data_IF_446119077204
#
_entry.id   IF_446119077204
#
_cell.length_a   1.000
_cell.length_b   1.000
_cell.length_c   1.000
_cell.angle_alpha   90.00
_cell.angle_beta   90.00
_cell.angle_gamma   90.00
#
_symmetry.space_group_name_H-M   'P 1'
#
loop_
_entity.id
_entity.type
_entity.pdbx_description
1 polymer ?
#
# COMPACT_ATOMS: atom_id res chain seq x y z
N UNK A 1 -10.73 4.90 9.38
CA UNK A 1 -9.48 4.41 9.23
C UNK A 1 -8.79 3.88 9.92
N UNK A 2 -8.27 2.35 9.64
CA UNK A 2 -7.20 2.13 11.10
C UNK A 2 -5.89 2.62 11.22
N UNK A 3 -6.29 3.33 12.70
CA UNK A 3 -4.79 4.18 12.58
C UNK A 3 -3.73 3.57 12.24
N UNK A 4 -3.15 2.34 12.77
CA UNK A 4 -1.99 1.18 12.66
C UNK A 4 -1.97 0.91 11.11
N UNK A 5 -2.82 1.14 10.20
CA UNK A 5 -2.79 0.96 8.94
C UNK A 5 -2.37 2.43 8.40
N UNK A 6 -2.44 3.00 8.52
CA UNK A 6 -2.28 4.45 8.52
C UNK A 6 -0.48 4.85 8.71
N UNK A 7 -0.11 4.90 9.91
CA UNK A 7 0.73 4.68 10.61
C UNK A 7 1.93 3.88 9.79
N UNK A 8 1.92 2.62 9.49
CA UNK A 8 2.49 1.58 8.71
C UNK A 8 2.64 2.58 7.54
N UNK A 9 1.52 2.55 6.48
CA UNK A 9 1.66 2.93 5.00
C UNK A 9 2.36 4.42 5.24
N UNK A 10 2.24 5.36 6.06
CA UNK A 10 3.32 6.91 6.70
C UNK A 10 4.81 6.45 5.94
N UNK A 11 4.98 5.79 7.63
CA UNK A 11 6.74 5.07 7.49
C UNK A 11 7.14 4.46 6.40
N UNK A 12 5.82 3.73 5.79
CA UNK A 12 6.64 2.89 4.26
C UNK A 12 6.78 3.53 3.67
N UNK A 13 5.81 4.83 3.13
CA UNK A 13 5.68 5.92 1.71
C UNK A 13 7.15 6.84 2.04
N UNK A 14 6.92 7.11 3.27
CA UNK A 14 8.02 8.19 3.55
C UNK A 14 9.51 7.35 3.75
N UNK A 15 9.70 6.57 4.02
CA UNK A 15 10.65 5.92 4.25
C UNK A 15 11.18 5.34 2.13
N UNK A 16 10.10 5.21 1.41
CA UNK A 16 10.11 5.42 -0.21
C UNK A 16 10.46 6.29 -0.37
N UNK A 17 10.28 8.02 -0.26
CA UNK A 17 10.19 9.02 -1.02
C UNK A 17 11.62 9.23 -0.72
N UNK A 18 12.14 8.92 0.73
CA UNK A 18 13.25 9.14 0.85
C UNK A 18 14.69 8.79 0.08
N UNK A 19 14.25 7.26 0.16
CA UNK A 19 15.43 6.27 -0.50
C UNK A 19 14.98 6.67 -2.35
N UNK A 20 14.19 7.26 -2.64
CA UNK A 20 13.87 7.35 -3.97
C UNK A 20 14.82 8.81 -4.37
N UNK A 21 14.62 9.72 -3.85
CA UNK A 21 15.65 11.26 -3.83
C UNK A 21 16.49 11.50 -3.24
N UNK A 22 17.01 10.54 -2.61
CA UNK A 22 18.43 10.68 -2.06
C UNK A 22 19.25 10.39 -3.09
N UNK A 23 20.09 11.64 -2.83
CA UNK A 23 21.63 11.35 -3.69
C UNK A 23 22.89 10.35 -2.97
N UNK A 24 23.75 10.39 -3.80
CA UNK A 24 25.06 9.19 -3.55
C UNK A 24 25.22 9.28 -2.21
N UNK A 25 25.56 10.58 -1.64
CA UNK A 25 26.32 11.19 -0.58
C UNK A 25 25.33 11.35 0.74
N UNK A 26 23.51 11.49 0.57
CA UNK A 26 23.48 11.31 1.33
C UNK A 26 22.71 10.21 2.42
N UNK A 27 22.18 10.05 3.51
CA UNK A 27 22.15 9.16 4.49
C UNK A 27 21.42 7.74 3.43
N UNK A 28 20.90 6.78 4.44
CA UNK A 28 19.81 6.10 3.62
C UNK A 28 18.79 6.55 5.29
N UNK A 29 17.86 5.98 4.91
CA UNK A 29 16.18 6.28 6.13
C UNK A 29 16.92 5.88 6.96
N UNK A 30 17.24 4.37 7.49
CA UNK A 30 17.85 4.13 9.09
C UNK A 30 19.07 4.86 9.91
N UNK A 31 19.76 6.22 9.01
CA UNK A 31 20.77 6.55 9.82
C UNK A 31 20.08 8.13 9.91
N UNK A 32 19.46 8.48 9.91
CA UNK A 32 18.58 9.61 9.44
C UNK A 32 17.96 10.05 10.86
N UNK A 33 18.17 11.40 11.50
CA UNK A 33 17.74 11.61 12.97
C UNK A 33 16.37 11.19 12.92
N UNK A 34 15.96 11.12 14.03
CA UNK A 34 14.49 11.15 14.04
C UNK A 34 13.42 12.26 13.93
N UNK A 35 13.98 13.17 14.40
CA UNK A 35 13.47 14.70 13.42
C UNK A 35 13.37 14.53 12.62
N UNK A 36 14.16 14.27 11.20
CA UNK A 36 13.90 14.53 9.98
C UNK A 36 12.92 13.25 9.60
N UNK A 37 12.48 12.17 10.47
CA UNK A 37 12.02 11.08 9.74
C UNK A 37 10.84 11.70 10.13
N UNK A 38 10.39 12.03 11.43
CA UNK A 38 8.89 13.17 11.99
C UNK A 38 8.60 13.69 10.53
N UNK A 39 9.71 14.43 10.62
CA UNK A 39 9.19 15.94 9.26
C UNK A 39 8.62 15.00 7.72
N UNK A 40 9.02 14.04 7.76
CA UNK A 40 8.92 13.64 6.38
C UNK A 40 7.24 12.54 6.87
N UNK A 41 7.24 11.79 7.20
CA UNK A 41 6.40 11.39 7.79
C UNK A 41 5.08 12.33 7.69
N UNK A 42 5.23 13.60 8.51
CA UNK A 42 4.39 14.74 8.84
C UNK A 42 3.83 14.90 7.32
N UNK A 43 5.33 15.56 6.21
CA UNK A 43 4.93 15.87 4.94
C UNK A 43 4.01 15.05 4.44
N UNK A 44 4.45 13.76 4.25
CA UNK A 44 3.23 12.89 3.42
C UNK A 44 2.15 12.15 3.71
N UNK A 45 2.17 12.21 5.05
CA UNK A 45 0.85 11.91 5.33
C UNK A 45 -0.07 12.12 4.88
N UNK A 46 -0.63 13.26 4.38
CA UNK A 46 -2.36 14.01 3.84
C UNK A 46 -2.53 13.02 2.59
N UNK A 47 -1.10 12.85 1.52
CA UNK A 47 -1.12 12.41 0.28
C UNK A 47 -1.45 10.65 0.77
N UNK A 48 -0.71 10.22 1.64
CA UNK A 48 -1.39 8.79 2.08
C UNK A 48 -2.57 8.30 2.72
N UNK A 49 -2.85 9.78 3.16
CA UNK A 49 -4.20 9.11 3.62
C UNK A 49 -5.59 9.24 2.44
N UNK A 50 -5.41 10.57 1.89
CA UNK A 50 -5.92 10.76 0.63
C UNK A 50 -5.97 9.15 -0.60
N UNK A 51 -4.59 8.59 -0.51
CA UNK A 51 -4.54 7.45 -1.59
C UNK A 51 -5.41 6.19 -0.90
N UNK A 52 -5.12 6.24 0.90
CA UNK A 52 -5.86 5.00 0.94
C UNK A 52 -7.52 5.03 1.10
N UNK A 53 -8.12 6.16 1.17
CA UNK A 53 -9.72 6.39 1.06
C UNK A 53 -10.04 6.03 -0.72
N UNK A 54 -9.18 6.70 -1.65
CA UNK A 54 -9.33 6.58 -2.92
C UNK A 54 -9.33 5.10 -2.88
N UNK A 55 -8.29 4.33 -2.43
CA UNK A 55 -8.44 2.76 -2.78
C UNK A 55 -9.61 2.00 -1.81
N UNK A 56 -9.53 2.47 -1.12
CA UNK A 56 -10.95 1.70 0.01
C UNK A 56 -12.03 1.92 -1.10
N UNK A 57 -12.42 3.06 -1.30
CA UNK A 57 -13.72 3.49 -2.23
C UNK A 57 -13.39 2.44 -3.48
N UNK A 58 -12.44 2.13 -4.38
CA UNK A 58 -12.12 1.55 -5.58
C UNK A 58 -12.30 -0.03 -5.18
N UNK A 59 -12.08 -0.68 -4.01
CA UNK A 59 -12.60 -1.81 -3.43
C UNK A 59 -14.05 -2.40 -2.58
N UNK A 60 -14.31 -1.31 -2.49
CA UNK A 60 -15.77 -1.36 -2.04
C UNK A 60 -16.58 -1.23 -3.11
N UNK A 61 -16.17 -1.03 -4.49
CA UNK A 61 -17.31 -0.49 -5.65
C UNK A 61 -16.65 -1.98 -6.57
N UNK A 62 -15.85 -2.33 -6.32
CA UNK A 62 -15.31 -3.76 -6.93
C UNK A 62 -16.58 -4.88 -6.57
N UNK A 63 -17.93 -5.02 -7.68
CA UNK A 63 -19.06 -5.81 -7.14
C UNK A 63 -17.75 -7.30 -7.12
N UNK A 64 -17.91 -8.07 -6.04
CA UNK A 64 -17.61 -9.44 -5.99
C UNK A 64 -17.86 -10.10 -7.29
N UNK A 65 -16.71 -10.62 -7.84
CA UNK A 65 -16.66 -11.22 -8.87
C UNK A 65 -17.01 -12.55 -8.40
N UNK A 66 -18.33 -13.03 -8.13
CA UNK A 66 -19.01 -14.28 -8.05
C UNK A 66 -18.41 -15.10 -9.07
N UNK A 67 -17.29 -15.77 -9.17
CA UNK A 67 -16.34 -16.94 -9.79
C UNK A 67 -17.34 -18.09 -9.40
N UNK A 68 -18.67 -17.86 -10.36
CA UNK A 68 -19.32 -19.39 -10.08
C UNK A 68 -18.68 -19.60 -11.78
N UNK A 69 -17.33 -20.40 -11.31
CA UNK A 69 -16.76 -21.03 -12.41
C UNK A 69 -17.65 -22.28 -12.31
N UNK A 70 -18.70 -22.36 -13.20
CA UNK A 70 -19.16 -23.68 -13.77
C UNK A 70 -18.21 -24.39 -14.06
N UNK A 71 -17.56 -25.64 -13.17
CA UNK A 71 -17.13 -26.72 -13.68
C UNK A 71 -17.53 -27.47 -14.60
N UNK A 72 -17.06 -27.41 -15.90
CA UNK A 72 -17.51 -28.48 -16.99
C UNK A 72 -17.40 -30.13 -16.27
N UNK A 73 -18.39 -30.51 -16.58
CA UNK A 73 -17.83 -32.15 -16.27
C UNK A 73 -17.50 -32.81 -17.50
N UNK A 74 -16.57 -33.22 -17.51
CA UNK A 74 -16.17 -34.00 -18.67
C UNK A 74 -17.24 -35.25 -18.40
N UNK A 75 -17.03 -35.75 -20.08
CA UNK A 75 -18.09 -37.37 -19.87
C UNK A 75 -17.42 -38.60 -19.44
N UNK A 76 -17.36 -39.14 -18.68
CA UNK A 76 -17.14 -40.59 -18.39
C UNK A 76 -16.83 -41.56 -19.17
N UNK A 77 -15.46 -41.95 -19.82
CA UNK A 77 -15.80 -43.03 -20.77
C UNK A 77 -15.65 -44.16 -20.21
N UNK A 78 -16.56 -44.99 -20.20
CA UNK A 78 -17.10 -46.23 -20.04
C UNK A 78 -16.04 -47.13 -20.48
N UNK A 79 -15.31 -47.62 -19.53
CA UNK A 79 -14.85 -48.93 -19.80
C UNK A 79 -15.64 -50.48 -21.15
#
# INVERSE_FOLDING_TARGET
MDQRRVAAAVEAAARALHESVRNHHQFHWDKMTETWRQDLRSYIQPSVIAALEASDRVVASSPSRSATVARPRLPSVGR
#
